data_IF_149888006191
#
_entry.id   IF_149888006191
#
_cell.length_a   1.000
_cell.length_b   1.000
_cell.length_c   1.000
_cell.angle_alpha   90.00
_cell.angle_beta   90.00
_cell.angle_gamma   90.00
#
_symmetry.space_group_name_H-M   'P 1'
#
loop_
_entity.id
_entity.type
_entity.pdbx_description
1 polymer ?
#
# COMPACT_ATOMS: atom_id res chain seq x y z
N UNK A 1 1.66 -6.27 26.49
CA UNK A 1 1.00 -6.75 26.35
C UNK A 1 0.37 -6.44 25.05
N UNK A 2 1.16 -6.98 23.35
CA UNK A 2 0.61 -5.77 22.53
C UNK A 2 -0.55 -7.21 21.37
N UNK A 3 -1.89 -6.62 21.81
CA UNK A 3 -2.89 -7.73 20.65
C UNK A 3 -2.72 -7.30 19.59
N UNK A 4 -2.32 -8.30 18.90
CA UNK A 4 -2.45 -8.31 17.23
C UNK A 4 -3.94 -8.73 16.85
N UNK A 5 -4.69 -7.97 17.05
CA UNK A 5 -6.17 -8.29 16.85
C UNK A 5 -5.96 -8.83 14.92
N UNK A 6 -5.91 -9.56 14.59
CA UNK A 6 -6.10 -10.61 13.48
C UNK A 6 -8.01 -10.53 12.99
N UNK A 7 -7.65 -9.43 12.13
CA UNK A 7 -9.48 -9.44 11.51
C UNK A 7 -9.81 -10.12 11.22
N UNK A 8 -11.38 -11.01 11.74
CA UNK A 8 -11.73 -11.80 10.83
C UNK A 8 -12.01 -11.33 8.94
N UNK A 9 -12.26 -12.45 8.42
CA UNK A 9 -12.55 -12.56 7.08
C UNK A 9 -13.58 -11.77 6.51
N UNK A 10 -14.57 -10.71 7.53
CA UNK A 10 -15.02 -9.85 6.47
C UNK A 10 -14.97 -8.18 6.34
N UNK A 11 -14.03 -7.99 6.54
CA UNK A 11 -13.41 -6.79 5.82
C UNK A 11 -12.20 -6.63 5.68
N UNK A 12 -12.28 -7.16 4.05
CA UNK A 12 -10.45 -7.18 3.88
C UNK A 12 -9.99 -5.63 3.37
N UNK A 13 -8.96 -5.08 4.36
CA UNK A 13 -7.98 -4.10 4.70
C UNK A 13 -8.02 -3.35 3.08
N UNK A 14 -8.11 -2.25 2.85
CA UNK A 14 -8.20 -1.30 1.86
C UNK A 14 -6.63 -0.79 1.64
N UNK A 15 -5.76 -1.69 0.50
CA UNK A 15 -4.55 -1.48 0.37
C UNK A 15 -4.56 -0.62 -0.95
N UNK A 16 -4.09 0.46 -0.73
CA UNK A 16 -3.48 1.38 -1.86
C UNK A 16 -1.74 1.93 -1.90
N UNK A 17 -1.61 2.38 -3.04
CA UNK A 17 -0.26 2.83 -3.66
C UNK A 17 0.11 4.31 -3.73
N UNK A 18 0.45 4.86 -3.27
CA UNK A 18 0.77 6.36 -3.44
C UNK A 18 1.82 6.49 -4.43
N UNK A 19 2.03 7.23 -5.40
CA UNK A 19 2.76 7.00 -6.25
C UNK A 19 2.91 8.71 -6.30
N UNK A 20 4.22 9.19 -7.03
CA UNK A 20 4.56 10.80 -7.53
C UNK A 20 5.23 11.37 -5.74
N UNK A 21 6.04 10.50 -4.72
CA UNK A 21 6.13 11.24 -3.77
C UNK A 21 7.72 11.43 -3.94
N UNK A 22 8.33 12.01 -3.10
CA UNK A 22 9.46 11.63 -2.94
C UNK A 22 10.42 10.99 -2.35
N UNK A 23 11.38 10.26 -2.85
CA UNK A 23 11.93 8.79 -2.16
C UNK A 23 12.48 9.34 -1.24
N UNK A 24 13.13 10.63 -0.53
CA UNK A 24 13.87 10.96 0.80
C UNK A 24 12.67 11.26 1.70
N UNK A 25 11.37 11.24 1.39
CA UNK A 25 10.12 11.01 2.63
C UNK A 25 10.18 9.78 3.44
N UNK A 26 10.28 9.75 4.75
CA UNK A 26 10.03 8.80 5.31
C UNK A 26 8.74 7.76 5.64
N UNK A 27 8.57 6.66 5.84
CA UNK A 27 6.61 6.52 5.82
C UNK A 27 6.41 6.79 7.18
N UNK A 28 7.27 7.12 7.82
CA UNK A 28 6.41 7.98 8.84
C UNK A 28 5.63 9.33 9.05
N UNK A 29 6.88 10.14 8.41
CA UNK A 29 6.20 11.68 8.00
C UNK A 29 4.85 11.17 6.82
N UNK A 30 4.51 10.48 6.02
CA UNK A 30 3.65 10.04 5.70
C UNK A 30 2.46 9.72 6.25
N UNK A 31 2.88 8.54 7.63
CA UNK A 31 1.82 8.08 8.36
C UNK A 31 1.12 9.59 8.66
N UNK A 32 1.75 10.12 9.74
CA UNK A 32 1.71 11.49 10.36
C UNK A 32 0.71 11.94 9.15
N UNK A 33 1.19 12.85 8.32
CA UNK A 33 0.03 13.61 6.81
C UNK A 33 -0.89 13.39 6.68
N UNK A 34 -1.24 11.65 6.57
CA UNK A 34 -2.04 10.76 6.22
C UNK A 34 -3.34 10.89 7.24
N UNK A 35 -2.76 10.75 9.00
CA UNK A 35 -3.66 11.35 10.02
C UNK A 35 -4.06 12.83 10.15
N UNK A 36 -2.97 13.70 9.71
CA UNK A 36 -3.13 14.87 10.36
C UNK A 36 -3.75 15.95 9.13
N UNK A 37 -3.41 15.60 8.04
CA UNK A 37 -4.19 16.71 6.43
C UNK A 37 -5.52 15.63 6.22
N UNK A 38 -5.63 14.24 6.37
CA UNK A 38 -6.68 13.05 6.10
C UNK A 38 -7.69 13.02 6.60
N UNK A 39 -7.09 12.82 8.32
CA UNK A 39 -8.04 12.70 9.33
C UNK A 39 -7.88 10.86 9.20
N UNK A 40 -7.34 9.89 8.44
CA UNK A 40 -7.19 9.06 8.07
C UNK A 40 -6.99 7.74 9.20
N UNK A 41 -7.15 6.63 9.03
CA UNK A 41 -6.49 5.82 10.37
C UNK A 41 -5.78 4.79 9.13
N UNK A 42 -4.56 4.80 9.47
CA UNK A 42 -3.38 4.41 8.58
C UNK A 42 -3.13 3.25 9.45
N UNK A 43 -3.07 1.36 8.92
CA UNK A 43 -2.57 0.55 10.38
C UNK A 43 -1.33 0.57 9.89
N UNK A 44 -0.55 0.45 8.51
CA UNK A 44 0.47 0.50 8.30
C UNK A 44 1.04 1.13 7.18
N UNK A 45 2.30 1.74 6.72
CA UNK A 45 3.12 2.53 5.81
C UNK A 45 3.75 1.81 5.18
N UNK A 46 4.42 1.33 4.18
CA UNK A 46 5.75 0.41 3.77
C UNK A 46 5.97 1.45 2.69
N UNK A 47 7.27 1.83 2.85
CA UNK A 47 8.17 2.16 1.35
C UNK A 47 8.23 0.91 0.14
N UNK A 48 7.90 0.92 -0.55
CA UNK A 48 8.21 0.01 -1.64
C UNK A 48 9.74 -0.19 -2.22
N UNK A 49 10.31 -0.97 -2.30
CA UNK A 49 12.19 -1.86 -2.33
C UNK A 49 11.51 -2.37 -4.18
N UNK A 50 12.27 -1.93 -4.78
CA UNK A 50 12.63 -2.77 -6.26
C UNK A 50 13.18 -4.32 -5.89
N UNK A 51 12.54 -4.95 -6.20
CA UNK A 51 12.84 -7.00 -5.89
C UNK A 51 14.44 -7.35 -5.87
N UNK A 52 14.71 -7.07 -7.18
CA UNK A 52 15.96 -7.11 -7.85
C UNK A 52 16.96 -6.62 -7.73
N UNK A 53 16.87 -5.03 -7.13
CA UNK A 53 18.14 -4.09 -6.84
C UNK A 53 18.17 -3.22 -5.64
N UNK A 54 16.88 -4.25 -4.39
CA UNK A 54 16.30 -3.34 -3.30
C UNK A 54 16.81 -1.66 -3.65
N UNK A 55 16.37 -1.45 -4.31
CA UNK A 55 16.70 0.09 -4.08
C UNK A 55 15.33 1.11 -3.91
N UNK A 56 15.24 1.92 -3.29
CA UNK A 56 13.62 2.29 -2.57
C UNK A 56 13.35 2.63 -3.85
N UNK A 57 12.31 2.66 -3.67
CA UNK A 57 11.29 3.40 -5.13
C UNK A 57 10.06 4.52 -4.37
N UNK A 58 10.51 5.49 -5.53
CA UNK A 58 8.99 6.58 -4.96
C UNK A 58 7.46 6.21 -4.93
N UNK A 59 7.33 5.21 -4.43
CA UNK A 59 6.18 4.34 -4.22
C UNK A 59 5.81 3.81 -2.93
N UNK A 60 4.43 4.01 -2.29
CA UNK A 60 4.70 4.20 -0.93
C UNK A 60 2.87 3.20 -0.72
N UNK A 61 3.26 1.74 -0.22
CA UNK A 61 2.12 1.02 0.30
C UNK A 61 1.42 1.47 1.54
N UNK A 62 0.77 1.68 1.43
CA UNK A 62 -0.64 2.28 2.89
C UNK A 62 -1.47 0.55 2.76
N UNK A 63 -1.85 0.64 3.77
CA UNK A 63 -2.76 -0.20 4.48
C UNK A 63 -3.81 0.38 5.20
N UNK A 64 -4.86 0.38 5.18
CA UNK A 64 -5.82 1.09 5.99
C UNK A 64 -7.10 0.30 6.30
N UNK A 65 -7.68 0.18 7.63
CA UNK A 65 -8.79 -0.30 7.70
C UNK A 65 -10.22 0.03 7.05
N UNK A 66 -11.34 -0.90 6.73
CA UNK A 66 -11.90 -0.81 5.69
C UNK A 66 -13.13 -0.05 6.77
N UNK A 67 -13.37 1.68 6.94
CA UNK A 67 -14.24 2.20 7.77
C UNK A 67 -14.22 2.96 6.27
N UNK A 68 -15.56 3.60 6.93
CA UNK A 68 -16.43 4.75 6.30
C UNK A 68 -15.55 6.03 5.80
N UNK A 69 -14.35 6.21 6.62
CA UNK A 69 -13.65 7.34 6.89
C UNK A 69 -12.41 7.27 5.96
N UNK A 70 -11.94 6.21 5.79
CA UNK A 70 -11.18 5.58 4.53
C UNK A 70 -11.35 5.42 3.38
N UNK A 71 -12.84 5.09 3.16
CA UNK A 71 -13.51 5.21 1.84
C UNK A 71 -13.34 6.60 0.92
N UNK A 72 -13.20 7.86 1.47
CA UNK A 72 -12.42 9.07 1.05
C UNK A 72 -11.58 8.75 0.29
N UNK A 73 -10.33 8.29 0.79
CA UNK A 73 -8.95 7.87 0.79
C UNK A 73 -8.86 7.91 -0.98
N UNK A 74 -9.80 7.52 -1.84
CA UNK A 74 -9.85 7.80 -3.31
C UNK A 74 -9.81 9.42 -3.98
N UNK A 75 -10.66 9.79 -3.16
CA UNK A 75 -10.94 11.53 -3.29
C UNK A 75 -9.46 12.26 -3.18
N UNK A 76 -8.82 11.75 -2.59
CA UNK A 76 -7.83 12.73 -1.78
C UNK A 76 -6.36 12.54 -3.55
N UNK A 77 -5.82 13.70 -3.81
CA UNK A 77 -4.70 13.78 -5.02
C UNK A 77 -4.07 14.82 -4.35
N UNK A 78 -3.73 15.79 -3.14
CA UNK A 78 -2.87 16.50 -2.66
C UNK A 78 -2.58 15.85 -1.23
N UNK A 79 -1.01 16.04 -0.76
CA UNK A 79 -1.05 15.46 0.25
C UNK A 79 0.65 16.10 0.67
N UNK A 80 1.18 17.08 1.58
CA UNK A 80 2.01 17.64 1.92
C UNK A 80 2.60 18.32 1.22
N UNK A 81 1.36 19.21 0.51
CA UNK A 81 1.38 20.24 -0.66
C UNK A 81 1.90 19.80 -2.01
N UNK A 82 2.11 18.43 -1.90
CA UNK A 82 2.55 17.59 -3.22
C UNK A 82 1.33 17.24 -3.53
N UNK A 83 0.94 17.34 -5.23
CA UNK A 83 0.06 16.18 -6.08
C UNK A 83 0.59 14.65 -5.71
N UNK A 84 -0.48 13.81 -5.56
CA UNK A 84 0.05 12.01 -5.35
C UNK A 84 -0.83 11.88 -6.06
N UNK A 85 -0.79 10.74 -6.47
CA UNK A 85 -1.56 9.59 -7.55
C UNK A 85 -1.95 8.69 -6.61
N UNK A 86 -3.37 8.06 -6.23
CA UNK A 86 -3.30 6.63 -5.61
C UNK A 86 -3.83 5.82 -6.69
N UNK A 87 -3.66 5.06 -6.42
CA UNK A 87 -3.57 3.56 -6.97
C UNK A 87 -3.98 2.64 -5.94
N UNK A 88 -4.85 1.55 -6.83
CA UNK A 88 -5.18 0.24 -5.87
C UNK A 88 -3.82 -0.42 -5.95
N UNK A 89 -3.72 -1.09 -4.84
CA UNK A 89 -2.27 -2.28 -4.55
C UNK A 89 -3.04 -3.20 -4.89
N UNK A 90 -2.58 -3.91 -6.41
CA UNK A 90 -2.88 -5.36 -6.70
C UNK A 90 -1.97 -6.03 -5.82
N UNK A 91 -2.42 -7.27 -5.51
CA UNK A 91 -1.68 -8.44 -5.45
C UNK A 91 -1.10 -8.91 -6.32
N UNK A 92 -0.18 -9.43 -6.99
CA UNK A 92 0.02 -9.97 -7.85
C UNK A 92 0.17 -11.23 -7.60
N UNK A 93 -1.30 -11.83 -7.47
CA UNK A 93 -1.48 -13.01 -7.37
C UNK A 93 -1.90 -13.82 -8.59
N UNK A 94 -0.23 -14.44 -8.79
CA UNK A 94 -0.26 -14.53 -10.16
C UNK A 94 1.26 -15.48 -10.25
N UNK A 95 0.99 -17.04 -10.17
CA UNK A 95 2.58 -17.57 -9.93
C UNK A 95 3.45 -17.21 -10.94
N UNK A 96 4.85 -17.72 -10.74
CA UNK A 96 5.83 -17.66 -11.66
C UNK A 96 5.66 -19.02 -12.01
N UNK A 97 5.02 -19.58 -12.55
CA UNK A 97 4.94 -20.93 -13.19
C UNK A 97 4.98 -20.80 -14.71
N UNK A 98 6.46 -20.99 -14.91
CA UNK A 98 7.15 -20.81 -15.73
C UNK A 98 5.87 -21.92 -17.02
N UNK A 99 4.79 -21.70 -17.83
CA UNK A 99 4.45 -22.29 -18.70
C UNK A 99 5.41 -23.45 -19.47
N UNK A 100 6.41 -23.46 -19.29
CA UNK A 100 7.80 -24.37 -20.54
C UNK A 100 7.82 -25.49 -19.51
N UNK A 101 7.51 -25.71 -18.47
CA UNK A 101 7.65 -27.20 -17.80
C UNK A 101 6.61 -28.36 -17.40
N UNK A 102 5.56 -28.04 -18.26
CA UNK A 102 4.58 -29.22 -18.18
C UNK A 102 3.99 -29.85 -19.51
N UNK A 103 5.07 -30.19 -20.44
CA UNK A 103 4.91 -31.03 -21.67
C UNK A 103 5.51 -32.60 -22.06
N UNK A 104 5.66 -32.64 -20.87
CA UNK A 104 6.62 -34.11 -21.06
C UNK A 104 6.51 -34.93 -19.58
N UNK A 105 5.48 -35.97 -19.52
CA UNK A 105 4.99 -37.03 -18.88
C UNK A 105 3.95 -37.53 -19.01
N UNK A 106 3.33 -37.93 -20.16
CA UNK A 106 2.06 -39.28 -20.61
C UNK A 106 2.15 -39.80 -21.51
#
# INVERSE_FOLDING_TARGET
MDYFVIPTRSNPPIKIVIRDLPQGTSADTIKGALATEGKFKVDKVVQLTRFKTKQSLPLFQVTLPNIEENKDIWTLRSLLYLRIKIEKSERKTGSLQCFKCCFWLS
#
